data_IF_479466824359
#
_entry.id   IF_479466824359
#
_cell.length_a   1.000
_cell.length_b   1.000
_cell.length_c   1.000
_cell.angle_alpha   90.00
_cell.angle_beta   90.00
_cell.angle_gamma   90.00
#
_symmetry.space_group_name_H-M   'P 1'
#
loop_
_entity.id
_entity.type
_entity.pdbx_description
1 polymer ?
#
# COMPACT_ATOMS: atom_id res chain seq x y z
N UNK A 1 26.39 5.90 -28.84
CA UNK A 1 24.81 5.21 -28.03
C UNK A 1 24.60 6.05 -27.21
N UNK A 2 23.41 7.25 -26.89
CA UNK A 2 23.27 8.01 -26.16
C UNK A 2 22.07 7.09 -25.20
N UNK A 3 22.34 6.27 -23.93
CA UNK A 3 21.84 5.84 -23.30
C UNK A 3 20.27 6.63 -22.71
N UNK A 4 19.33 6.36 -22.93
CA UNK A 4 17.93 7.03 -23.02
C UNK A 4 17.90 6.54 -21.58
N UNK A 5 17.97 7.57 -20.35
CA UNK A 5 17.66 7.63 -18.60
C UNK A 5 16.30 7.34 -19.23
N UNK A 6 16.08 6.14 -17.89
CA UNK A 6 14.55 5.68 -17.48
C UNK A 6 14.05 6.78 -17.52
N UNK A 7 12.80 7.11 -18.21
CA UNK A 7 11.86 8.22 -17.58
C UNK A 7 10.94 7.78 -16.25
N UNK A 8 11.57 8.99 -14.99
CA UNK A 8 11.04 8.58 -13.75
C UNK A 8 9.58 8.48 -13.93
N UNK A 9 8.80 7.36 -13.81
CA UNK A 9 7.29 7.45 -13.37
C UNK A 9 6.95 7.47 -12.75
N UNK A 10 6.31 8.49 -13.19
CA UNK A 10 5.07 9.68 -12.23
C UNK A 10 4.43 8.64 -11.75
N UNK A 11 3.71 9.19 -10.37
CA UNK A 11 2.77 8.30 -9.39
C UNK A 11 1.73 8.10 -9.92
N UNK A 12 1.11 7.16 -10.35
CA UNK A 12 -0.52 6.53 -10.93
C UNK A 12 -1.38 7.67 -9.91
N UNK A 13 -2.71 7.86 -10.53
CA UNK A 13 -3.76 7.61 -9.55
C UNK A 13 -4.07 6.71 -9.08
N UNK A 14 -5.09 7.17 -7.50
CA UNK A 14 -5.55 5.96 -7.02
C UNK A 14 -6.90 6.19 -7.37
N UNK A 15 -7.78 4.76 -8.46
CA UNK A 15 -8.56 5.00 -8.99
C UNK A 15 -9.87 4.39 -7.69
N UNK A 16 -10.82 4.47 -7.55
CA UNK A 16 -12.09 4.31 -6.92
C UNK A 16 -12.59 3.33 -8.55
N UNK A 17 -12.96 2.50 -7.90
CA UNK A 17 -13.81 1.20 -9.31
C UNK A 17 -15.11 0.91 -8.66
N UNK A 18 -15.30 0.43 -7.64
CA UNK A 18 -16.74 0.34 -7.61
C UNK A 18 -17.19 0.00 -6.31
N UNK A 19 -18.46 0.14 -5.58
CA UNK A 19 -19.07 0.08 -4.17
C UNK A 19 -19.22 1.02 -3.41
N UNK A 20 -19.33 1.48 -2.36
CA UNK A 20 -19.63 2.50 -1.55
C UNK A 20 -18.92 3.36 -1.36
N UNK A 21 -18.46 4.56 -1.77
CA UNK A 21 -16.98 5.22 -1.63
C UNK A 21 -17.19 6.27 0.02
N UNK A 22 -18.57 6.17 0.52
CA UNK A 22 -18.93 6.69 1.32
C UNK A 22 -18.97 6.40 2.85
N UNK A 23 -18.63 5.19 2.97
CA UNK A 23 -18.06 4.07 3.85
C UNK A 23 -16.72 5.18 4.62
N UNK A 24 -16.27 5.61 4.03
CA UNK A 24 -15.16 6.70 4.65
C UNK A 24 -15.46 7.27 5.77
N UNK A 25 -17.01 7.53 5.68
CA UNK A 25 -17.47 8.78 6.76
C UNK A 25 -17.91 8.13 7.62
N UNK A 26 -18.38 6.61 7.57
CA UNK A 26 -19.31 5.77 8.86
C UNK A 26 -18.52 5.62 9.95
N UNK A 27 -18.68 5.73 11.11
CA UNK A 27 -18.01 5.93 12.35
C UNK A 27 -18.39 4.08 13.24
N UNK A 28 -17.28 3.72 12.05
CA UNK A 28 -17.53 2.31 12.61
C UNK A 28 -15.42 1.80 12.35
N UNK A 29 -15.13 0.56 12.76
CA UNK A 29 -13.78 0.52 12.86
C UNK A 29 -13.32 -0.97 11.57
N UNK A 30 -12.24 -0.72 11.04
CA UNK A 30 -11.99 -1.68 10.05
C UNK A 30 -10.85 -2.24 10.34
N UNK A 31 -10.12 -3.27 10.59
CA UNK A 31 -9.12 -4.24 10.73
C UNK A 31 -8.61 -4.26 9.46
N UNK A 32 -7.13 -4.01 9.48
CA UNK A 32 -6.26 -3.57 8.51
C UNK A 32 -5.70 -5.00 7.98
N UNK A 33 -5.63 -5.26 6.84
CA UNK A 33 -4.68 -6.85 6.48
C UNK A 33 -4.25 -6.24 4.96
N UNK A 34 -2.78 -7.15 5.37
CA UNK A 34 -2.13 -7.43 4.01
C UNK A 34 -2.16 -8.43 3.31
N UNK A 35 -2.46 -8.91 2.25
CA UNK A 35 -2.38 -10.02 1.01
C UNK A 35 -1.01 -10.08 0.20
N UNK A 36 -0.37 -10.69 0.12
CA UNK A 36 0.95 -11.01 -0.49
C UNK A 36 1.20 -12.16 -0.95
N UNK A 37 -0.58 -13.10 -1.32
CA UNK A 37 -0.23 -14.04 -1.80
C UNK A 37 0.12 -14.17 -3.20
N UNK A 38 -0.53 -13.17 -3.93
CA UNK A 38 -0.08 -12.75 -5.42
C UNK A 38 0.80 -12.01 -5.59
N UNK A 39 1.46 -11.50 -4.66
CA UNK A 39 2.34 -10.39 -5.02
C UNK A 39 3.33 -10.99 -5.90
N UNK A 40 4.00 -10.31 -6.85
CA UNK A 40 5.46 -10.52 -7.51
C UNK A 40 6.55 -9.03 -6.71
N UNK A 41 7.58 -9.79 -6.50
CA UNK A 41 8.82 -8.64 -6.33
C UNK A 41 9.89 -8.99 -7.41
N UNK A 42 10.53 -7.82 -8.19
CA UNK A 42 11.36 -7.85 -9.00
C UNK A 42 10.87 -9.32 -10.04
N UNK A 43 10.16 -9.69 -10.65
CA UNK A 43 9.31 -10.56 -11.93
C UNK A 43 9.13 -11.71 -10.86
N UNK A 44 9.44 -12.17 -9.47
CA UNK A 44 9.69 -13.13 -9.27
C UNK A 44 8.09 -13.64 -7.99
N UNK A 45 7.59 -14.80 -8.03
CA UNK A 45 6.49 -14.50 -6.92
C UNK A 45 7.15 -14.28 -5.44
N UNK A 46 6.21 -13.53 -4.28
CA UNK A 46 7.05 -12.80 -3.35
C UNK A 46 8.02 -14.29 -2.41
N UNK A 47 7.57 -15.36 -2.11
CA UNK A 47 8.42 -16.24 -1.44
C UNK A 47 9.46 -17.10 -1.88
N UNK A 48 9.05 -16.83 -2.88
CA UNK A 48 11.17 -17.78 -4.25
C UNK A 48 11.62 -16.34 -3.70
N UNK A 49 11.49 -14.92 -4.21
CA UNK A 49 12.18 -14.03 -3.77
C UNK A 49 12.66 -13.84 -2.63
N UNK A 50 12.12 -13.77 -1.79
CA UNK A 50 12.54 -13.69 -0.25
C UNK A 50 13.29 -14.98 0.03
N UNK A 51 12.96 -16.50 -0.34
CA UNK A 51 14.00 -17.37 -0.34
C UNK A 51 15.29 -17.28 -0.99
N UNK A 52 15.29 -16.83 -2.22
CA UNK A 52 16.76 -16.75 -2.75
C UNK A 52 17.10 -15.84 -2.29
N UNK A 53 16.95 -15.23 -1.28
CA UNK A 53 17.61 -14.38 -0.48
C UNK A 53 18.40 -14.22 0.76
N UNK A 54 17.61 -15.42 1.08
CA UNK A 54 17.96 -15.86 2.33
C UNK A 54 16.95 -16.61 3.57
N UNK A 55 16.93 -17.01 4.92
CA UNK A 55 15.63 -17.41 5.50
C UNK A 55 15.43 -16.42 6.39
N UNK A 56 16.87 -15.64 6.68
CA UNK A 56 16.82 -14.18 7.41
C UNK A 56 15.52 -13.07 6.58
N UNK A 57 15.67 -13.17 5.43
CA UNK A 57 14.89 -12.28 4.88
C UNK A 57 13.18 -12.49 4.63
N UNK A 58 12.69 -14.55 4.82
CA UNK A 58 11.71 -14.74 4.66
C UNK A 58 10.76 -14.25 6.31
N UNK A 59 11.76 -14.18 7.62
CA UNK A 59 11.60 -14.27 8.51
C UNK A 59 11.06 -12.95 8.78
N UNK A 60 12.33 -11.77 8.60
CA UNK A 60 11.78 -10.39 8.51
C UNK A 60 10.54 -9.86 8.00
N UNK A 61 10.29 -10.39 6.53
CA UNK A 61 9.49 -9.66 6.01
C UNK A 61 8.03 -9.76 6.69
N UNK A 62 7.72 -10.41 7.34
CA UNK A 62 6.53 -10.69 8.57
C UNK A 62 6.08 -9.50 9.58
N UNK A 63 7.66 -9.66 10.45
CA UNK A 63 7.87 -8.04 10.45
C UNK A 63 7.79 -6.89 9.93
N UNK A 64 8.51 -6.72 8.69
CA UNK A 64 8.19 -5.38 7.56
C UNK A 64 6.69 -5.47 7.59
N UNK A 65 6.20 -6.11 7.16
CA UNK A 65 4.56 -6.09 6.94
C UNK A 65 4.01 -5.74 8.33
N UNK A 66 4.04 -5.92 9.55
CA UNK A 66 3.74 -5.57 10.69
C UNK A 66 3.83 -4.12 10.46
N UNK A 67 5.08 -3.46 10.20
CA UNK A 67 5.18 -2.33 10.59
C UNK A 67 4.55 -1.11 9.48
N UNK A 68 4.30 -1.66 8.46
CA UNK A 68 3.79 -1.81 6.93
C UNK A 68 2.57 -1.18 7.48
N UNK A 69 1.76 -2.30 8.16
CA UNK A 69 0.14 -1.93 8.63
C UNK A 69 0.11 -0.99 9.37
N UNK A 70 1.01 -0.72 10.25
CA UNK A 70 1.20 0.12 11.52
C UNK A 70 0.85 1.50 10.74
N UNK A 71 1.43 1.66 10.24
CA UNK A 71 2.28 2.77 9.30
C UNK A 71 1.04 3.56 8.69
N UNK A 72 0.24 2.69 7.95
CA UNK A 72 -0.98 2.64 7.37
C UNK A 72 -2.60 2.90 7.74
N UNK A 73 -2.28 2.29 8.91
CA UNK A 73 -3.50 2.57 10.02
C UNK A 73 -3.11 3.98 10.95
N UNK A 74 -2.27 4.55 11.24
CA UNK A 74 -1.51 5.84 11.95
C UNK A 74 -2.11 6.73 10.69
N UNK A 75 -1.82 6.90 9.49
CA UNK A 75 -1.66 8.06 8.62
C UNK A 75 -2.71 7.57 8.04
N UNK A 76 -3.78 6.89 7.80
CA UNK A 76 -5.49 6.46 7.64
C UNK A 76 -6.01 7.23 8.94
N UNK A 77 -5.62 7.08 9.89
CA UNK A 77 -6.83 7.67 11.12
C UNK A 77 -6.44 8.91 11.12
N UNK A 78 -5.04 10.01 10.90
CA UNK A 78 -4.67 10.92 10.77
C UNK A 78 -5.37 11.46 9.66
N UNK A 79 -5.36 11.32 8.30
CA UNK A 79 -5.94 11.96 7.21
C UNK A 79 -7.79 11.31 6.86
N UNK A 80 -8.32 10.42 7.86
CA UNK A 80 -9.81 10.97 8.17
C UNK A 80 -10.30 10.97 8.97
N UNK A 81 -9.60 11.44 10.17
CA UNK A 81 -10.08 12.27 11.10
C UNK A 81 -11.14 11.71 12.01
N UNK A 82 -10.88 10.56 12.35
CA UNK A 82 -11.66 9.61 13.32
C UNK A 82 -13.35 9.12 12.96
N UNK A 83 -13.46 9.38 11.48
CA UNK A 83 -14.25 8.65 10.75
C UNK A 83 -13.74 6.84 10.35
N UNK A 84 -13.96 6.37 9.70
CA UNK A 84 -13.71 4.82 9.59
C UNK A 84 -12.77 5.06 10.44
N UNK A 85 -12.47 4.34 11.46
CA UNK A 85 -11.27 4.31 12.07
C UNK A 85 -10.54 2.79 11.92
N UNK A 86 -9.35 3.27 11.11
CA UNK A 86 -8.71 1.58 10.94
C UNK A 86 -7.67 1.20 12.30
N UNK A 87 -7.96 -0.25 12.37
CA UNK A 87 -6.96 -0.71 13.53
C UNK A 87 -6.15 -1.84 12.93
N UNK A 88 -4.97 -2.37 13.40
CA UNK A 88 -4.09 -2.80 13.08
C UNK A 88 -4.35 -4.52 13.19
N UNK A 89 -5.16 -4.51 15.05
CA UNK A 89 -5.48 -5.90 15.61
C UNK A 89 -6.62 -5.80 15.37
N UNK A 90 -7.60 -6.85 15.02
CA UNK A 90 -9.13 -7.24 15.01
C UNK A 90 -9.43 -6.98 16.56
N UNK A 91 -10.24 -6.34 17.10
CA UNK A 91 -10.93 -6.41 18.87
C UNK A 91 -12.67 -6.96 18.43
N UNK A 92 -13.04 -7.29 19.54
CA UNK A 92 -14.77 -7.72 19.30
C UNK A 92 -15.50 -6.38 18.69
N UNK A 93 -16.15 -7.07 18.16
CA UNK A 93 -17.19 -5.89 16.90
C UNK A 93 -16.56 -4.63 16.06
N UNK A 94 -15.67 -5.13 15.85
CA UNK A 94 -14.90 -4.64 14.29
C UNK A 94 -15.33 -5.55 13.49
N UNK A 95 -16.58 -5.25 12.46
CA UNK A 95 -17.23 -5.70 11.62
C UNK A 95 -16.31 -5.60 10.02
N UNK A 96 -15.60 -4.31 10.12
CA UNK A 96 -15.17 -4.24 8.22
C UNK A 96 -13.49 -4.69 8.25
N UNK A 97 -13.69 -5.21 6.99
CA UNK A 97 -11.73 -5.54 6.67
C UNK A 97 -11.25 -4.69 6.30
N UNK A 98 -10.12 -3.86 5.79
CA UNK A 98 -9.62 -3.15 4.79
C UNK A 98 -8.38 -3.65 4.58
N UNK A 99 -8.35 -4.86 2.95
CA UNK A 99 -7.57 -5.68 2.56
C UNK A 99 -6.84 -5.49 1.64
N UNK A 100 -5.20 -4.76 1.83
CA UNK A 100 -4.75 -4.03 1.01
C UNK A 100 -3.68 -5.48 0.16
N UNK A 101 -4.35 -5.76 -1.24
CA UNK A 101 -3.74 -6.97 -1.89
C UNK A 101 -2.80 -6.34 -3.11
N UNK A 102 -1.46 -6.68 -2.22
CA UNK A 102 -0.21 -6.02 -3.10
C UNK A 102 -0.37 -7.09 -4.01
N UNK A 103 -0.16 -6.32 -5.57
CA UNK A 103 0.27 -7.62 -7.12
C UNK A 103 1.81 -7.29 -7.80
N UNK A 104 2.25 -6.20 -7.45
CA UNK A 104 3.84 -5.83 -7.60
C UNK A 104 4.47 -5.11 -6.60
N UNK A 105 5.77 -5.25 -6.53
CA UNK A 105 6.39 -4.57 -5.95
C UNK A 105 8.25 -4.23 -6.90
N UNK A 106 8.90 -3.31 -6.99
CA UNK A 106 9.78 -3.36 -7.25
C UNK A 106 10.25 -2.68 -6.28
N UNK A 107 11.42 -2.95 -5.25
CA UNK A 107 12.42 -2.46 -3.74
C UNK A 107 13.16 -1.20 -4.42
N UNK A 108 13.44 -1.07 -5.25
CA UNK A 108 14.48 -0.17 -5.75
C UNK A 108 16.10 -0.40 -5.58
N UNK A 109 16.73 0.10 -6.16
CA UNK A 109 18.24 -0.19 -5.70
C UNK A 109 18.78 1.27 -4.95
N UNK A 110 19.53 0.56 -3.72
CA UNK A 110 19.91 1.67 -3.00
C UNK A 110 21.08 2.32 -3.61
N UNK A 111 21.89 1.43 -4.40
CA UNK A 111 23.74 2.05 -4.79
C UNK A 111 22.91 3.20 -6.21
N UNK A 112 21.66 3.10 -6.89
CA UNK A 112 21.01 4.23 -7.96
C UNK A 112 21.19 5.45 -7.37
N UNK A 113 20.06 5.29 -6.05
CA UNK A 113 19.65 6.61 -4.88
C UNK A 113 20.76 7.34 -4.81
N UNK A 114 22.05 6.64 -4.65
CA UNK A 114 23.27 7.45 -3.96
C UNK A 114 24.27 8.26 -4.98
N UNK A 115 23.98 7.56 -6.68
CA UNK A 115 25.00 8.32 -7.74
C UNK A 115 24.29 9.23 -8.53
N UNK A 116 23.19 8.44 -8.83
CA UNK A 116 22.09 9.25 -10.10
C UNK A 116 21.01 10.06 -9.53
N UNK A 117 20.58 10.21 -8.44
CA UNK A 117 19.98 11.51 -7.66
C UNK A 117 18.51 10.81 -6.72
N UNK A 118 17.73 12.01 -6.55
CA UNK A 118 16.53 11.30 -6.41
C UNK A 118 15.39 11.26 -7.59
N UNK A 119 14.97 10.02 -7.00
CA UNK A 119 14.00 9.22 -8.10
C UNK A 119 14.09 7.66 -8.51
N UNK A 120 15.95 7.69 -8.58
CA UNK A 120 16.09 6.51 -9.40
C UNK A 120 16.08 4.82 -8.62
N UNK A 121 16.28 5.39 -7.26
CA UNK A 121 15.79 4.10 -6.47
C UNK A 121 14.70 4.09 -5.35
N UNK A 122 13.65 4.59 -5.85
CA UNK A 122 12.39 4.65 -5.07
C UNK A 122 11.99 3.13 -5.43
N UNK A 123 10.88 2.53 -4.43
CA UNK A 123 10.19 1.29 -4.49
C UNK A 123 9.10 1.46 -5.04
N UNK A 124 8.43 0.54 -5.71
CA UNK A 124 7.21 1.20 -6.48
C UNK A 124 6.26 -0.26 -6.64
N UNK A 125 4.83 0.23 -5.66
CA UNK A 125 3.74 -0.69 -5.73
C UNK A 125 2.53 -0.43 -6.38
N UNK A 126 2.03 -1.85 -7.09
CA UNK A 126 0.92 -1.48 -7.47
C UNK A 126 0.36 -2.81 -6.89
N UNK A 127 -1.27 -2.45 -6.15
CA UNK A 127 -2.24 -2.46 -5.39
C UNK A 127 -3.57 -2.43 -5.83
N UNK A 128 -4.65 -3.63 -4.83
CA UNK A 128 -5.59 -3.13 -4.21
C UNK A 128 -5.94 -3.03 -3.18
N UNK A 129 -7.09 -1.99 -2.76
CA UNK A 129 -7.70 -1.90 -1.61
C UNK A 129 -9.04 -2.12 -1.50
N UNK A 130 -9.12 -2.74 -0.97
CA UNK A 130 -10.50 -3.53 -0.57
C UNK A 130 -11.04 -3.34 0.45
N UNK A 131 -12.44 -2.79 0.78
CA UNK A 131 -13.23 -3.17 2.34
C UNK A 131 -14.73 -3.93 1.93
N UNK A 132 -14.32 -4.96 3.05
CA UNK A 132 -15.50 -6.14 3.22
C UNK A 132 -16.21 -5.96 4.53
N UNK A 133 -17.26 -6.41 4.54
CA UNK A 133 -18.32 -6.50 5.35
C UNK A 133 -18.55 -8.33 5.59
N UNK A 134 -17.46 -8.54 6.27
CA UNK A 134 -18.02 -10.23 6.27
C UNK A 134 -17.25 -10.75 5.23
N UNK A 135 -17.90 -11.31 4.24
CA UNK A 135 -17.05 -12.05 3.00
C UNK A 135 -17.98 -11.03 1.81
N UNK A 136 -18.41 -10.22 2.43
CA UNK A 136 -18.65 -9.10 1.26
C UNK A 136 -18.13 -8.07 1.13
N UNK A 137 -17.27 -7.96 -0.50
CA UNK A 137 -16.95 -6.62 -1.07
C UNK A 137 -17.76 -5.66 -1.13
N UNK A 138 -17.72 -4.21 -0.29
CA UNK A 138 -18.53 -3.21 0.14
C UNK A 138 -17.81 -2.27 -0.69
N UNK A 139 -16.45 -1.95 -1.35
CA UNK A 139 -15.50 -0.99 -1.95
C UNK A 139 -14.22 -1.43 -2.49
N UNK A 140 -13.76 -1.17 -3.60
CA UNK A 140 -12.58 -1.64 -4.08
C UNK A 140 -12.00 0.01 -5.19
N UNK A 141 -10.61 -0.24 -4.67
CA UNK A 141 -9.65 0.95 -5.05
C UNK A 141 -8.52 0.33 -5.81
N UNK A 142 -7.92 1.06 -6.41
CA UNK A 142 -6.93 -0.10 -7.51
C UNK A 142 -5.42 1.55 -7.25
N UNK A 143 -4.59 1.25 -7.43
CA UNK A 143 -3.62 2.01 -7.73
C UNK A 143 -2.33 0.82 -8.51
N UNK A 144 -1.89 1.70 -9.67
CA UNK A 144 -0.73 1.05 -10.73
C UNK A 144 0.49 1.09 -10.43
N UNK A 145 0.78 2.00 -9.95
CA UNK A 145 2.06 2.54 -9.50
C UNK A 145 2.14 3.79 -8.76
N UNK A 146 3.04 3.23 -7.44
CA UNK A 146 3.19 4.07 -6.23
C UNK A 146 4.54 4.01 -5.69
N UNK A 147 5.21 5.24 -6.11
CA UNK A 147 6.19 5.30 -5.37
C UNK A 147 6.38 5.40 -3.81
N UNK A 148 7.52 5.01 -3.41
CA UNK A 148 8.18 5.72 -1.97
C UNK A 148 8.96 7.19 -2.19
N UNK A 149 8.90 8.24 -1.37
CA UNK A 149 9.86 8.88 -1.32
C UNK A 149 11.31 8.10 -1.20
N UNK A 150 12.72 8.79 -1.43
CA UNK A 150 13.77 8.52 -1.43
C UNK A 150 14.31 8.17 -0.38
N UNK A 151 14.44 7.03 0.08
CA UNK A 151 14.34 6.62 1.39
C UNK A 151 15.59 5.31 1.74
N UNK A 152 16.75 5.55 2.52
CA UNK A 152 17.75 5.18 2.23
C UNK A 152 17.86 3.07 2.47
N UNK A 153 16.71 2.54 2.94
CA UNK A 153 16.46 1.20 2.95
C UNK A 153 15.62 0.72 2.53
N UNK A 154 15.50 -0.66 2.36
CA UNK A 154 13.78 -1.61 1.84
C UNK A 154 12.98 -1.68 2.76
N UNK A 155 13.17 -1.74 3.72
CA UNK A 155 12.00 -1.37 4.63
C UNK A 155 11.59 0.20 5.00
N UNK A 156 12.58 1.12 5.21
CA UNK A 156 11.97 2.83 4.98
C UNK A 156 11.01 2.77 3.83
N UNK A 157 11.33 2.58 2.81
CA UNK A 157 10.21 2.32 1.05
C UNK A 157 9.28 2.10 1.29
N UNK A 158 8.93 0.58 1.93
CA UNK A 158 7.61 0.18 2.26
C UNK A 158 6.83 0.69 2.94
N UNK A 159 7.55 1.33 4.27
CA UNK A 159 6.55 1.88 5.38
C UNK A 159 6.13 3.57 4.70
N UNK A 160 7.39 3.72 4.04
CA UNK A 160 6.58 4.96 3.22
C UNK A 160 5.71 5.02 2.25
N UNK A 161 5.47 3.94 1.53
CA UNK A 161 4.52 3.63 0.64
C UNK A 161 3.29 3.14 1.44
N UNK A 162 3.17 2.63 2.26
CA UNK A 162 2.21 2.34 2.73
C UNK A 162 1.09 3.67 3.59
N UNK A 163 2.32 4.64 3.91
CA UNK A 163 1.49 5.67 4.79
C UNK A 163 1.13 6.73 3.17
N UNK A 164 1.83 6.58 1.68
CA UNK A 164 1.33 7.25 0.76
C UNK A 164 -0.05 6.65 0.61
N UNK A 165 -0.03 5.17 0.43
CA UNK A 165 -1.17 4.28 0.20
C UNK A 165 -2.20 4.76 1.09
N UNK A 166 -2.45 5.00 1.83
CA UNK A 166 -3.28 5.20 3.19
C UNK A 166 -3.88 6.79 2.74
N UNK A 167 -3.27 7.58 2.65
CA UNK A 167 -3.43 8.74 2.26
C UNK A 167 -4.09 9.09 0.98
N UNK A 168 -3.58 8.54 0.07
CA UNK A 168 -4.61 8.03 -1.25
C UNK A 168 -5.59 8.10 -1.22
N UNK A 169 -5.67 6.42 -0.40
CA UNK A 169 -7.02 5.85 -0.39
C UNK A 169 -8.53 6.82 -0.13
N UNK A 170 -8.13 7.46 1.30
CA UNK A 170 -8.61 8.48 2.27
C UNK A 170 -9.08 9.32 1.17
N UNK A 171 -8.59 10.24 0.40
CA UNK A 171 -8.24 11.19 -0.39
C UNK A 171 -9.55 10.55 -1.38
N UNK A 172 -9.21 9.60 -2.07
CA UNK A 172 -9.65 8.42 -3.63
C UNK A 172 -11.33 8.45 -2.79
N UNK A 173 -11.60 7.67 -1.73
CA UNK A 173 -12.79 7.25 -1.64
C UNK A 173 -13.62 8.92 -1.14
N UNK A 174 -13.08 10.16 -0.46
CA UNK A 174 -13.71 11.07 -0.21
C UNK A 174 -14.16 12.48 -1.40
N UNK A 175 -13.35 12.00 -2.59
CA UNK A 175 -13.61 12.67 -3.68
C UNK A 175 -14.60 11.63 -4.54
N UNK A 176 -14.78 10.26 -4.29
CA UNK A 176 -15.49 9.19 -5.25
C UNK A 176 -17.15 9.73 -4.19
N UNK A 177 -17.17 9.29 -2.94
CA UNK A 177 -18.48 9.61 -2.26
C UNK A 177 -19.09 11.44 -2.61
N UNK A 178 -18.14 12.47 -2.44
CA UNK A 178 -18.74 13.43 -3.25
C UNK A 178 -19.50 12.69 -4.84
N UNK A 179 -19.36 12.52 -5.44
CA UNK A 179 -19.83 12.15 -6.41
C UNK A 179 -21.09 11.21 -6.40
N UNK A 180 -21.20 10.35 -5.47
CA UNK A 180 -22.21 9.23 -5.48
C UNK A 180 -23.54 10.32 -5.04
N UNK A 181 -23.23 11.20 -4.00
CA UNK A 181 -24.32 12.12 -3.55
C UNK A 181 -24.57 13.10 -4.67
#
# INVERSE_FOLDING_TARGET
MLALAPKAMADSDMNFIRGNACIVNDQQKCVVEVDYSDLNIEGKPCMQYLQDRGEENVRDWKSDMELCVSQFVEKWNKDNKGALKAIAEKDEGTPLRLVVKMKRLHLGITALAVVVGFGSGDAHLACEVDIYDGNKEITKLRIDDLSSGSQHTESKRLRDIFKKLASRSVKCLKKACKKQK
#
